data_IF_383101343813
#
_entry.id   IF_383101343813
#
_cell.length_a   1.000
_cell.length_b   1.000
_cell.length_c   1.000
_cell.angle_alpha   90.00
_cell.angle_beta   90.00
_cell.angle_gamma   90.00
#
_symmetry.space_group_name_H-M   'P 1'
#
loop_
_entity.id
_entity.type
_entity.pdbx_description
1 polymer ?
#
# COMPACT_ATOMS: atom_id res chain seq x y z
N UNK A 1 -5.14 6.62 17.98
CA UNK A 1 -5.65 7.46 16.93
C UNK A 1 -7.08 7.44 16.10
N UNK A 2 -7.94 8.31 16.10
CA UNK A 2 -9.11 8.23 15.26
C UNK A 2 -8.76 7.90 13.76
N UNK A 3 -9.48 6.76 13.77
CA UNK A 3 -9.73 6.04 12.35
C UNK A 3 -10.15 7.33 11.42
N UNK A 4 -11.09 7.40 12.07
CA UNK A 4 -11.97 8.39 11.22
C UNK A 4 -11.40 9.28 10.43
N UNK A 5 -10.59 10.48 11.16
CA UNK A 5 -9.93 11.46 10.65
C UNK A 5 -8.62 11.11 10.51
N UNK A 6 -8.11 9.85 10.52
CA UNK A 6 -6.78 9.35 9.66
C UNK A 6 -7.16 9.41 8.02
N UNK A 7 -8.61 8.57 7.53
CA UNK A 7 -8.91 8.07 6.54
C UNK A 7 -9.73 9.24 6.06
N UNK A 8 -10.02 10.54 6.69
CA UNK A 8 -10.30 11.92 5.82
C UNK A 8 -9.41 12.47 5.38
N UNK A 9 -8.18 12.69 6.22
CA UNK A 9 -6.90 13.14 6.13
C UNK A 9 -6.39 12.87 4.68
N UNK A 10 -6.07 11.26 4.78
CA UNK A 10 -5.71 10.44 3.75
C UNK A 10 -6.47 10.77 2.57
N UNK A 11 -7.52 10.63 2.33
CA UNK A 11 -8.67 11.22 1.41
C UNK A 11 -8.48 12.74 0.79
N UNK A 12 -8.16 13.28 1.70
CA UNK A 12 -7.95 15.35 1.22
C UNK A 12 -6.81 15.39 0.72
N UNK A 13 -5.51 14.67 1.35
CA UNK A 13 -4.11 14.36 0.51
C UNK A 13 -3.95 14.11 -0.32
N UNK A 14 -4.48 12.82 -0.77
CA UNK A 14 -3.83 11.86 -1.60
C UNK A 14 -5.15 11.62 -3.19
N UNK A 15 -6.30 11.69 -2.58
CA UNK A 15 -7.43 11.79 -3.86
C UNK A 15 -6.66 12.46 -5.04
N UNK A 16 -6.70 13.73 -4.58
CA UNK A 16 -5.95 14.25 -5.71
C UNK A 16 -5.22 14.04 -7.08
N UNK A 17 -3.76 12.52 -6.22
CA UNK A 17 -3.09 11.98 -7.34
C UNK A 17 -3.73 10.88 -7.42
N UNK A 18 -4.99 10.05 -7.73
CA UNK A 18 -5.31 9.43 -7.58
C UNK A 18 -5.48 8.40 -9.15
N UNK A 19 -5.73 9.22 -10.01
CA UNK A 19 -5.10 9.12 -11.63
C UNK A 19 -3.52 9.51 -11.95
N UNK A 20 -2.79 9.18 -11.12
CA UNK A 20 -1.56 9.78 -11.37
C UNK A 20 -1.06 8.40 -12.25
N UNK A 21 0.17 8.72 -12.93
CA UNK A 21 0.59 7.65 -14.15
C UNK A 21 1.60 6.45 -12.71
N UNK A 22 1.13 5.31 -13.07
CA UNK A 22 1.95 4.13 -11.77
C UNK A 22 2.20 2.87 -12.93
N UNK A 23 3.25 2.35 -12.13
CA UNK A 23 3.51 0.88 -12.81
C UNK A 23 2.21 0.17 -12.17
N UNK A 24 2.76 -1.48 -12.87
CA UNK A 24 1.65 -2.50 -12.52
C UNK A 24 2.85 -3.29 -11.70
N UNK A 25 2.32 -4.15 -10.92
CA UNK A 25 2.92 -5.41 -9.94
C UNK A 25 3.11 -6.13 -10.86
N UNK A 26 4.42 -7.01 -11.51
CA UNK A 26 3.96 -8.03 -12.38
C UNK A 26 4.90 -9.22 -12.16
N UNK A 27 5.43 -9.15 -11.28
CA UNK A 27 6.15 -10.56 -10.59
C UNK A 27 6.51 -10.21 -9.13
N UNK A 28 6.45 -11.10 -8.37
CA UNK A 28 6.95 -10.82 -6.74
C UNK A 28 7.77 -12.54 -6.42
N UNK A 29 8.71 -12.44 -6.08
CA UNK A 29 9.50 -13.51 -5.46
C UNK A 29 9.97 -13.23 -4.06
N UNK A 30 9.25 -13.72 -3.19
CA UNK A 30 9.17 -13.63 -1.61
C UNK A 30 9.64 -14.68 -0.59
N UNK A 31 10.92 -14.53 0.05
CA UNK A 31 11.36 -15.05 1.22
C UNK A 31 11.30 -14.47 2.41
N UNK A 32 10.88 -16.07 3.05
CA UNK A 32 10.26 -15.40 4.38
C UNK A 32 10.68 -16.47 5.21
N UNK A 33 11.30 -15.93 6.48
CA UNK A 33 11.83 -16.79 7.81
C UNK A 33 10.74 -16.47 8.69
N UNK A 34 10.06 -17.49 9.01
CA UNK A 34 9.18 -17.37 10.42
C UNK A 34 9.89 -17.87 11.64
N UNK A 35 9.48 -17.40 13.01
CA UNK A 35 10.03 -17.85 13.99
C UNK A 35 8.97 -17.62 14.80
N UNK A 36 8.38 -19.24 14.66
CA UNK A 36 6.73 -19.50 15.78
C UNK A 36 7.21 -19.14 17.35
N UNK A 37 8.28 -19.78 17.67
CA UNK A 37 8.50 -19.58 19.21
C UNK A 37 8.54 -18.22 19.46
N UNK A 38 9.16 -16.92 18.77
CA UNK A 38 9.56 -15.49 18.75
C UNK A 38 7.90 -14.86 18.67
N UNK A 39 7.15 -15.33 18.39
CA UNK A 39 6.24 -14.62 17.05
C UNK A 39 6.44 -13.75 16.53
N UNK A 40 7.90 -14.09 15.66
CA UNK A 40 8.08 -13.26 14.73
C UNK A 40 8.09 -13.82 13.21
N UNK A 41 8.70 -12.94 12.38
CA UNK A 41 8.87 -13.17 10.83
C UNK A 41 9.99 -11.85 10.65
N UNK A 42 10.53 -12.04 9.30
CA UNK A 42 11.31 -11.48 8.59
C UNK A 42 11.26 -11.99 7.04
N UNK A 43 11.32 -11.13 6.05
CA UNK A 43 10.99 -11.03 4.58
C UNK A 43 12.17 -10.52 4.15
N UNK A 44 12.69 -10.85 2.87
CA UNK A 44 12.77 -10.39 1.68
C UNK A 44 11.93 -10.22 0.42
N UNK A 45 11.56 -9.40 -0.54
CA UNK A 45 11.01 -9.45 -1.71
C UNK A 45 11.63 -9.02 -2.68
N UNK A 46 11.46 -9.06 -4.01
CA UNK A 46 11.81 -9.08 -4.99
C UNK A 46 10.49 -8.71 -5.72
N UNK A 47 10.27 -7.20 -6.46
CA UNK A 47 8.98 -6.76 -6.89
C UNK A 47 9.36 -6.27 -8.44
N UNK A 48 8.49 -6.99 -9.55
CA UNK A 48 9.06 -6.27 -10.41
C UNK A 48 7.77 -5.41 -10.96
N UNK A 49 8.11 -4.05 -11.40
CA UNK A 49 7.39 -3.18 -11.65
C UNK A 49 7.03 -2.78 -12.99
N UNK A 50 6.26 -3.06 -13.68
CA UNK A 50 6.35 -2.46 -15.55
C UNK A 50 5.34 -1.67 -15.68
N UNK A 51 5.86 -0.69 -16.33
CA UNK A 51 5.05 0.36 -16.95
C UNK A 51 4.00 0.09 -18.35
N UNK A 52 3.17 -0.26 -17.73
CA UNK A 52 1.61 -0.63 -18.54
C UNK A 52 0.35 0.33 -18.56
N UNK A 53 0.99 1.93 -18.61
CA UNK A 53 0.32 2.81 -19.08
C UNK A 53 0.87 3.21 -20.17
N UNK A 54 0.03 4.18 -20.65
CA UNK A 54 0.41 5.07 -22.00
C UNK A 54 1.00 6.33 -21.64
N UNK A 55 1.56 6.48 -20.32
CA UNK A 55 2.81 7.63 -20.33
C UNK A 55 4.01 6.68 -19.10
N UNK A 56 5.23 7.80 -19.81
CA UNK A 56 6.20 7.59 -18.57
C UNK A 56 5.45 7.68 -17.40
N UNK A 57 6.52 6.63 -16.26
CA UNK A 57 6.10 7.09 -14.76
C UNK A 57 7.71 7.57 -14.84
N UNK A 58 7.46 8.64 -13.65
CA UNK A 58 8.62 9.25 -13.19
C UNK A 58 8.56 9.07 -11.28
N UNK A 59 7.61 9.07 -10.94
CA UNK A 59 7.50 8.80 -9.43
C UNK A 59 6.96 7.47 -9.38
N UNK A 60 7.04 6.60 -8.10
CA UNK A 60 6.69 5.44 -7.82
C UNK A 60 5.97 5.68 -6.31
N UNK A 61 4.94 5.29 -6.28
CA UNK A 61 4.00 6.01 -5.01
C UNK A 61 3.38 4.29 -4.83
N UNK A 62 3.69 4.56 -3.18
CA UNK A 62 3.44 3.22 -2.51
C UNK A 62 2.66 3.52 -1.41
N UNK A 63 1.46 2.89 -1.17
CA UNK A 63 0.72 2.56 0.33
C UNK A 63 1.01 1.43 1.05
N UNK A 64 1.58 1.53 2.51
CA UNK A 64 2.15 1.16 3.52
C UNK A 64 1.22 0.18 4.23
N UNK A 65 1.26 -1.42 5.17
CA UNK A 65 1.02 -1.79 5.76
C UNK A 65 1.07 -0.76 7.17
N UNK A 66 0.12 -0.66 7.60
CA UNK A 66 0.23 0.34 8.53
C UNK A 66 0.66 -0.51 9.91
N UNK A 67 1.40 -2.19 10.40
CA UNK A 67 2.16 -2.49 11.35
C UNK A 67 2.89 -2.85 10.83
N UNK A 68 3.60 -2.71 9.78
CA UNK A 68 5.21 -2.83 9.37
C UNK A 68 5.90 -2.01 8.79
N UNK A 69 6.66 -1.99 9.03
CA UNK A 69 7.80 -0.64 8.72
C UNK A 69 8.62 -1.39 7.29
N UNK A 70 8.54 -1.10 6.29
CA UNK A 70 8.95 -1.44 5.08
C UNK A 70 10.56 -0.40 4.96
N UNK A 71 11.50 -1.69 4.20
CA UNK A 71 12.64 -1.10 3.69
C UNK A 71 12.76 -1.17 2.11
N UNK A 72 12.98 -0.29 1.46
CA UNK A 72 12.89 -0.22 0.05
C UNK A 72 14.41 -0.14 -0.26
N UNK A 73 14.16 -0.61 -1.28
CA UNK A 73 15.75 -0.80 -2.57
C UNK A 73 15.38 -0.66 -4.09
N UNK A 74 15.22 0.51 -3.93
CA UNK A 74 14.83 1.27 -5.32
C UNK A 74 16.05 1.73 -6.19
N UNK A 75 16.76 0.99 -7.71
CA UNK A 75 17.76 1.51 -8.19
C UNK A 75 17.49 2.66 -8.83
N UNK A 76 18.47 3.84 -8.50
CA UNK A 76 17.99 4.89 -9.73
C UNK A 76 17.16 5.76 -9.13
N UNK A 77 16.73 5.81 -7.62
CA UNK A 77 15.57 6.23 -7.27
C UNK A 77 15.75 7.05 -5.80
N UNK A 78 15.11 8.71 -5.61
CA UNK A 78 15.49 9.25 -4.26
C UNK A 78 14.33 9.38 -4.07
N UNK A 79 14.16 8.78 -2.35
CA UNK A 79 12.71 8.91 -1.19
C UNK A 79 12.43 10.78 -1.75
N UNK A 80 11.33 10.67 -1.37
CA UNK A 80 10.91 12.62 -1.62
C UNK A 80 9.75 12.57 -0.93
N UNK A 81 9.31 11.42 -0.11
CA UNK A 81 8.15 11.47 0.85
C UNK A 81 8.28 10.15 1.65
N UNK A 82 8.17 10.73 3.04
CA UNK A 82 7.95 9.63 3.83
C UNK A 82 6.98 9.69 4.91
N UNK A 83 5.50 9.82 4.95
CA UNK A 83 4.26 10.43 5.45
C UNK A 83 4.26 8.72 6.43
N UNK A 84 4.81 9.00 7.97
CA UNK A 84 4.18 7.92 8.62
C UNK A 84 2.98 7.97 9.19
N UNK A 85 1.92 8.82 9.25
CA UNK A 85 1.27 9.03 9.71
C UNK A 85 -0.32 8.37 8.66
N UNK A 86 0.13 8.87 7.64
CA UNK A 86 -0.67 8.36 6.28
C UNK A 86 -0.41 6.96 5.66
N UNK A 87 0.95 6.48 6.24
CA UNK A 87 0.96 5.14 5.46
C UNK A 87 1.78 5.20 4.13
N UNK A 88 2.18 6.49 3.26
CA UNK A 88 2.39 6.82 1.97
C UNK A 88 3.98 6.53 1.91
N UNK A 89 4.77 6.09 1.12
CA UNK A 89 5.79 6.40 0.40
C UNK A 89 6.11 6.86 -0.97
N UNK A 90 6.92 7.58 -1.45
CA UNK A 90 6.84 8.26 -2.33
C UNK A 90 8.47 8.16 -2.99
N UNK A 91 8.77 7.97 -4.40
CA UNK A 91 10.31 8.00 -4.62
C UNK A 91 10.09 8.44 -6.10
N UNK A 92 11.00 9.28 -6.15
CA UNK A 92 11.39 9.66 -7.89
C UNK A 92 12.33 9.02 -8.19
N UNK A 93 12.55 8.69 -9.54
CA UNK A 93 13.04 7.96 -10.70
C UNK A 93 14.03 9.20 -10.91
N UNK A 94 15.25 8.73 -10.67
CA UNK A 94 16.24 9.38 -11.73
C UNK A 94 16.14 9.76 -12.82
N UNK A 95 15.73 8.26 -13.79
CA UNK A 95 15.45 8.11 -14.73
C UNK A 95 13.79 7.47 -14.71
N UNK A 96 12.75 7.96 -15.82
CA UNK A 96 11.28 7.88 -15.78
C UNK A 96 11.46 6.48 -16.87
N UNK A 97 10.60 5.57 -16.21
CA UNK A 97 9.73 4.27 -16.56
C UNK A 97 8.95 4.77 -17.84
N UNK A 98 9.92 4.46 -19.07
CA UNK A 98 9.10 4.22 -19.99
C UNK A 98 8.14 3.51 -20.28
N UNK A 99 7.18 3.49 -21.46
CA UNK A 99 5.70 2.45 -21.55
C UNK A 99 6.56 1.31 -21.80
N UNK A 100 5.90 0.19 -21.35
CA UNK A 100 6.59 -1.01 -21.54
C UNK A 100 7.66 -1.44 -21.10
N UNK A 101 8.41 -0.33 -20.11
CA UNK A 101 9.69 -0.55 -19.49
C UNK A 101 9.15 -1.25 -17.77
N UNK A 102 10.10 -1.92 -17.38
CA UNK A 102 10.39 -2.54 -15.82
C UNK A 102 11.27 -2.34 -15.12
N UNK A 103 10.74 -2.55 -14.04
CA UNK A 103 12.26 -1.90 -12.82
C UNK A 103 11.69 -3.12 -11.90
N UNK A 104 13.26 -3.63 -11.26
CA UNK A 104 13.64 -4.56 -10.20
C UNK A 104 13.40 -3.60 -8.95
N UNK A 105 12.99 -3.96 -7.62
CA UNK A 105 13.08 -3.52 -6.55
C UNK A 105 12.69 -4.31 -5.32
N UNK A 106 13.68 -4.24 -4.44
CA UNK A 106 13.94 -4.80 -3.24
C UNK A 106 12.94 -4.02 -1.95
N UNK A 107 11.81 -4.90 -1.28
CA UNK A 107 11.01 -4.74 -0.51
C UNK A 107 11.72 -6.07 0.83
N UNK A 108 12.18 -5.42 2.26
CA UNK A 108 12.55 -6.14 3.49
C UNK A 108 11.51 -5.42 4.51
N UNK A 109 10.93 -6.33 5.52
CA UNK A 109 10.39 -6.36 6.85
C UNK A 109 10.60 -7.07 7.65
N UNK A 110 10.80 -6.66 8.95
CA UNK A 110 10.65 -7.68 10.08
C UNK A 110 10.10 -7.40 11.16
N UNK A 111 9.71 -7.91 11.63
CA UNK A 111 7.93 -7.69 12.16
C UNK A 111 8.61 -8.34 13.74
N UNK A 112 8.17 -8.35 14.79
CA UNK A 112 7.57 -9.14 16.12
C UNK A 112 6.52 -8.86 17.09
N UNK A 113 5.70 -9.81 17.61
CA UNK A 113 4.86 -9.64 18.23
C UNK A 113 5.41 -8.99 20.02
N UNK A 114 5.04 -8.01 20.36
CA UNK A 114 5.37 -7.65 21.49
C UNK A 114 4.67 -7.52 22.86
N UNK A 115 4.30 -8.46 23.54
CA UNK A 115 3.26 -8.49 24.56
C UNK A 115 1.94 -9.24 24.22
N UNK A 116 1.24 -9.32 25.27
CA UNK A 116 -0.30 -9.80 25.02
C UNK A 116 -1.52 -8.60 24.62
N UNK A 117 -1.62 -8.40 23.22
CA UNK A 117 -2.46 -6.82 22.89
C UNK A 117 -3.61 -7.46 23.16
N UNK A 118 -4.87 -7.09 23.47
CA UNK A 118 -6.13 -6.92 23.09
C UNK A 118 -6.80 -6.70 21.49
N UNK A 119 -6.00 -6.60 20.86
CA UNK A 119 -5.85 -6.14 19.20
C UNK A 119 -5.88 -7.40 18.78
N UNK A 120 -6.63 -8.04 17.67
CA UNK A 120 -6.78 -8.68 17.08
C UNK A 120 -5.84 -9.06 16.43
N UNK A 121 -4.41 -9.77 16.20
CA UNK A 121 -3.50 -9.53 15.77
C UNK A 121 -3.25 -9.94 14.22
N UNK A 122 -2.59 -9.28 13.83
CA UNK A 122 -2.53 -9.18 12.26
C UNK A 122 -1.80 -10.40 11.74
N UNK A 123 -1.37 -10.71 11.90
CA UNK A 123 -0.74 -12.33 12.28
C UNK A 123 -1.08 -13.62 13.16
N UNK A 124 -2.17 -14.42 12.79
CA UNK A 124 -1.68 -15.63 14.32
C UNK A 124 -1.08 -16.35 14.02
N UNK A 125 -0.28 -16.48 14.80
CA UNK A 125 0.97 -17.28 15.12
C UNK A 125 0.16 -18.60 15.82
N UNK A 126 -0.39 -19.85 15.50
CA UNK A 126 -0.47 -20.52 16.30
C UNK A 126 0.35 -21.48 16.13
N UNK A 127 0.57 -22.62 17.28
CA UNK A 127 1.02 -23.78 16.77
C UNK A 127 0.68 -24.51 15.85
N UNK A 128 -0.12 -24.74 15.44
CA UNK A 128 -0.05 -25.45 14.22
C UNK A 128 -0.48 -24.99 13.04
N UNK A 129 0.21 -23.81 12.63
CA UNK A 129 0.05 -22.85 11.46
C UNK A 129 0.33 -21.21 11.72
N UNK A 130 0.38 -20.79 10.66
CA UNK A 130 0.70 -19.25 10.51
C UNK A 130 0.08 -18.97 9.30
N UNK A 131 -1.22 -18.04 9.36
CA UNK A 131 -1.89 -17.32 7.97
C UNK A 131 -1.13 -15.83 7.74
N UNK A 132 -0.93 -15.49 6.77
CA UNK A 132 0.07 -14.66 6.17
C UNK A 132 -1.05 -14.11 4.65
N UNK A 133 -1.58 -12.44 4.58
CA UNK A 133 -2.08 -12.74 3.36
C UNK A 133 -0.43 -11.93 2.58
N UNK A 134 -0.09 -11.86 1.33
CA UNK A 134 0.23 -10.68 0.31
C UNK A 134 0.01 -9.13 0.48
N UNK A 135 -1.18 -9.27 0.89
CA UNK A 135 -1.51 -7.90 1.28
C UNK A 135 -1.22 -7.09 2.26
N UNK A 136 -0.55 -8.09 3.76
CA UNK A 136 -0.28 -7.88 4.62
C UNK A 136 1.27 -7.74 4.71
N UNK A 137 2.01 -8.03 3.62
CA UNK A 137 3.45 -7.67 3.85
C UNK A 137 3.93 -6.97 2.93
N UNK A 138 3.50 -6.54 1.23
CA UNK A 138 3.86 -6.04 0.21
C UNK A 138 2.80 -4.46 0.50
N UNK A 139 3.44 -3.73 0.10
CA UNK A 139 3.27 -2.58 -0.24
C UNK A 139 2.21 -2.25 -1.00
N UNK A 140 1.02 -1.52 -1.32
CA UNK A 140 0.00 -1.30 -2.66
C UNK A 140 0.50 0.05 -3.46
N UNK A 141 0.32 -0.08 -4.57
CA UNK A 141 0.21 0.71 -5.61
C UNK A 141 -0.50 1.62 -5.36
N UNK A 142 0.11 3.10 -5.20
CA UNK A 142 -0.50 4.07 -5.24
C UNK A 142 -1.77 4.36 -4.60
N UNK A 143 -2.45 5.21 -4.55
CA UNK A 143 -3.81 5.62 -4.03
C UNK A 143 -4.74 3.96 -3.64
N UNK A 144 -5.15 3.90 -2.55
CA UNK A 144 -6.13 3.00 -2.32
C UNK A 144 -7.92 3.73 -1.99
N UNK A 145 -9.01 3.26 -2.72
CA UNK A 145 -10.21 3.35 -2.48
C UNK A 145 -10.75 2.90 -1.22
N UNK A 146 -10.23 1.66 -1.04
CA UNK A 146 -10.60 0.76 0.63
C UNK A 146 -10.10 1.71 1.82
N UNK A 147 -9.63 2.47 1.63
CA UNK A 147 -9.45 3.60 2.79
C UNK A 147 -9.93 4.59 2.83
N UNK A 148 -11.01 5.07 2.16
CA UNK A 148 -11.75 6.07 1.78
C UNK A 148 -12.70 5.81 2.69
N UNK A 149 -13.19 6.90 3.41
CA UNK A 149 -14.43 6.76 4.49
C UNK A 149 -15.77 6.20 3.47
N UNK A 150 -16.14 5.37 3.92
CA UNK A 150 -18.05 4.69 3.11
C UNK A 150 -19.33 5.33 3.44
N UNK A 151 -19.31 5.82 4.90
CA UNK A 151 -20.49 6.11 5.52
C UNK A 151 -20.79 7.51 4.90
N UNK A 152 -21.95 7.89 4.08
CA UNK A 152 -22.65 8.90 3.31
C UNK A 152 -22.57 10.13 4.53
N UNK A 153 -22.75 9.91 5.80
CA UNK A 153 -23.32 10.11 6.99
C UNK A 153 -22.28 10.92 7.76
N UNK A 154 -21.10 10.05 7.75
CA UNK A 154 -19.49 10.81 8.27
C UNK A 154 -19.53 11.46 6.73
N UNK A 155 -19.42 11.26 5.27
CA UNK A 155 -18.77 12.01 4.83
C UNK A 155 -19.29 13.12 4.79
N UNK A 156 -20.36 13.61 4.74
CA UNK A 156 -21.35 15.02 4.35
C UNK A 156 -20.59 15.61 6.10
N UNK A 157 -20.76 15.15 7.11
CA UNK A 157 -20.10 15.86 8.22
C UNK A 157 -18.60 16.57 7.95
N UNK A 158 -18.23 15.70 7.18
CA UNK A 158 -16.30 16.28 6.75
C UNK A 158 -16.78 16.99 5.86
N UNK A 159 -17.56 17.34 4.80
CA UNK A 159 -17.63 17.95 3.95
C UNK A 159 -16.82 17.16 2.53
N UNK A 160 -16.84 15.79 2.77
CA UNK A 160 -15.98 14.98 1.40
C UNK A 160 -17.65 14.53 0.67
N UNK A 161 -17.29 14.47 -0.74
CA UNK A 161 -17.66 14.38 -1.87
C UNK A 161 -18.45 12.84 -1.72
N UNK A 162 -19.77 12.58 -2.07
CA UNK A 162 -20.27 11.07 -2.05
C UNK A 162 -18.79 10.44 -2.80
N UNK A 163 -18.84 9.28 -2.08
CA UNK A 163 -17.86 8.17 -2.73
C UNK A 163 -19.22 7.42 -3.87
N UNK A 164 -18.67 7.25 -5.00
CA UNK A 164 -18.81 6.35 -6.00
C UNK A 164 -18.27 4.97 -6.09
N UNK A 165 -18.59 4.13 -5.71
CA UNK A 165 -17.88 2.78 -5.41
C UNK A 165 -18.74 1.92 -6.41
N UNK A 166 -19.49 2.41 -6.93
CA UNK A 166 -20.09 1.39 -8.19
C UNK A 166 -21.00 2.08 -9.29
N UNK A 167 -20.55 2.21 -10.26
CA UNK A 167 -21.79 3.12 -11.19
C UNK A 167 -23.23 2.27 -10.99
N UNK A 168 -24.42 3.25 -11.27
CA UNK A 168 -25.59 3.03 -11.17
C UNK A 168 -25.85 2.07 -11.71
N UNK A 169 -26.50 0.85 -12.35
CA UNK A 169 -26.86 -0.09 -13.56
C UNK A 169 -27.41 0.86 -14.40
N UNK A 170 -27.99 2.00 -14.11
CA UNK A 170 -28.56 2.55 -14.76
C UNK A 170 -27.62 3.57 -15.77
N UNK A 171 -26.57 3.55 -15.55
CA UNK A 171 -25.61 4.25 -16.69
C UNK A 171 -24.41 3.63 -17.33
N UNK A 172 -25.43 2.02 -18.21
CA UNK A 172 -24.84 1.26 -18.89
C UNK A 172 -25.37 2.54 -20.44
N UNK A 173 -23.83 2.97 -20.99
CA UNK A 173 -24.46 3.52 -22.29
C UNK A 173 -24.86 2.27 -23.20
N UNK A 174 -26.42 2.67 -23.75
CA UNK A 174 -26.75 1.78 -24.86
C UNK A 174 -26.31 1.47 -26.09
#
# INVERSE_FOLDING_TARGET
QDTEALQVDYERVYKPLANTALPHITAVDITIDLYPEERALSYRADVTLTNKGPHAVDTLWFSLPDRMKLRFEIPGAKDILDDTTRYVRMFRLDRSLAVGDSIRIGVASQWQQRGFGNDVDFLEFVENGTFINNSDLLPSIGYQLDAELTDPGVRRKHGLPPNRRMDLLSDDPA
#
